data_IF_690338070108
#
_entry.id   IF_690338070108
#
_cell.length_a   1.000
_cell.length_b   1.000
_cell.length_c   1.000
_cell.angle_alpha   90.00
_cell.angle_beta   90.00
_cell.angle_gamma   90.00
#
_symmetry.space_group_name_H-M   'P 1'
#
loop_
_entity.id
_entity.type
_entity.pdbx_description
1 polymer ?
#
# COMPACT_ATOMS: atom_id res chain seq x y z
N UNK A 1 -0.95 -15.23 -8.87
CA UNK A 1 -2.44 -14.99 -8.25
C UNK A 1 -3.29 -13.49 -9.14
N UNK A 2 -2.80 -12.21 -9.08
CA UNK A 2 -3.62 -11.57 -9.42
C UNK A 2 -3.50 -11.55 -10.83
N UNK A 3 -2.43 -12.03 -11.51
CA UNK A 3 -2.54 -12.18 -13.35
C UNK A 3 -3.08 -13.66 -13.36
N UNK A 4 -3.35 -14.58 -12.34
CA UNK A 4 -4.68 -15.57 -12.96
C UNK A 4 -5.89 -15.55 -12.67
N UNK A 5 -6.35 -13.77 -12.08
CA UNK A 5 -7.84 -13.81 -12.18
C UNK A 5 -8.40 -14.44 -11.05
N UNK A 6 -7.33 -15.04 -10.21
CA UNK A 6 -8.16 -16.18 -9.11
C UNK A 6 -8.91 -15.54 -8.24
N UNK A 7 -8.04 -14.21 -7.55
CA UNK A 7 -9.07 -13.10 -6.38
C UNK A 7 -10.52 -13.05 -7.05
N UNK A 8 -10.46 -12.60 -8.24
CA UNK A 8 -11.85 -11.84 -9.09
C UNK A 8 -12.91 -12.15 -8.46
N UNK A 9 -13.05 -13.38 -7.60
CA UNK A 9 -14.52 -14.34 -7.02
C UNK A 9 -14.31 -13.48 -5.77
N UNK A 10 -13.69 -12.35 -5.11
CA UNK A 10 -13.85 -12.09 -3.43
C UNK A 10 -13.96 -11.09 -3.99
N UNK A 11 -15.45 -10.10 -2.88
CA UNK A 11 -15.93 -8.96 -2.87
C UNK A 11 -14.33 -8.16 -1.85
N UNK A 12 -13.43 -8.57 -1.57
CA UNK A 12 -12.46 -7.42 -0.98
C UNK A 12 -11.19 -8.67 -0.41
N UNK A 13 -10.13 -8.44 -0.97
CA UNK A 13 -8.90 -9.13 -0.93
C UNK A 13 -7.86 -8.59 0.44
N UNK A 14 -7.31 -9.34 1.23
CA UNK A 14 -6.54 -8.55 1.91
C UNK A 14 -4.70 -8.33 1.38
N UNK A 15 -4.37 -7.75 1.06
CA UNK A 15 -2.85 -8.22 0.68
C UNK A 15 -1.85 -7.64 1.80
N UNK A 16 -1.08 -8.86 2.54
CA UNK A 16 -0.28 -9.04 3.76
C UNK A 16 1.12 -9.49 2.78
N UNK A 17 2.17 -9.10 3.78
CA UNK A 17 3.63 -9.77 3.30
C UNK A 17 4.52 -9.97 4.15
N UNK A 18 5.39 -10.47 4.39
CA UNK A 18 6.52 -10.66 5.47
C UNK A 18 7.09 -9.35 5.57
N UNK A 19 6.71 -7.92 5.65
CA UNK A 19 8.09 -7.27 5.49
C UNK A 19 9.23 -7.26 6.46
N UNK A 20 10.21 -7.19 6.03
CA UNK A 20 11.79 -7.22 6.93
C UNK A 20 11.58 -5.89 6.69
N UNK A 21 11.72 -4.99 8.03
CA UNK A 21 12.35 -3.09 7.49
C UNK A 21 13.65 -3.09 8.59
N UNK A 22 14.99 -4.05 7.79
CA UNK A 22 16.46 -4.61 8.97
C UNK A 22 16.99 -2.90 8.77
N UNK A 23 16.51 -2.08 7.95
CA UNK A 23 17.15 -0.75 8.16
C UNK A 23 16.54 0.41 9.07
N UNK A 24 15.54 -0.25 10.06
CA UNK A 24 14.33 0.38 10.79
C UNK A 24 14.66 -0.36 12.52
N UNK A 25 14.72 0.65 13.10
CA UNK A 25 15.40 -0.11 14.62
C UNK A 25 14.23 -0.73 15.03
N UNK A 26 12.47 -0.08 14.36
CA UNK A 26 11.21 -0.50 14.89
C UNK A 26 10.74 -1.40 13.95
N UNK A 27 11.37 -1.73 12.82
CA UNK A 27 10.24 -2.56 11.91
C UNK A 27 9.69 -3.56 11.95
N UNK A 28 9.74 -4.19 13.12
CA UNK A 28 8.73 -4.95 13.65
C UNK A 28 7.54 -4.58 14.35
N UNK A 29 7.77 -3.77 15.00
CA UNK A 29 6.49 -2.77 15.79
C UNK A 29 5.88 -2.04 14.67
N UNK A 30 6.24 -1.57 13.39
CA UNK A 30 6.02 -1.12 12.27
C UNK A 30 4.99 -2.21 11.26
N UNK A 31 5.73 -3.40 11.02
CA UNK A 31 4.53 -4.71 10.66
C UNK A 31 3.49 -5.06 11.44
N UNK A 32 3.29 -4.98 13.05
CA UNK A 32 2.50 -5.39 13.89
C UNK A 32 1.25 -4.23 13.66
N UNK A 33 1.86 -2.99 13.35
CA UNK A 33 0.46 -1.99 13.75
C UNK A 33 0.23 -2.13 12.73
N UNK A 34 0.79 -2.29 11.06
CA UNK A 34 0.11 -2.43 9.73
C UNK A 34 -1.06 -3.91 10.23
N UNK A 35 -0.24 -4.91 10.03
CA UNK A 35 -1.09 -6.06 10.85
C UNK A 35 -2.61 -6.27 11.79
N UNK A 36 -2.28 -5.37 12.64
CA UNK A 36 -3.25 -5.00 13.81
C UNK A 36 -4.11 -3.95 13.35
N UNK A 37 -4.02 -3.18 12.47
CA UNK A 37 -4.50 -2.48 12.22
C UNK A 37 -5.60 -2.74 10.84
N UNK A 38 -5.20 -3.74 10.00
CA UNK A 38 -5.38 -4.59 8.94
C UNK A 38 -6.72 -5.99 9.35
N UNK A 39 -6.46 -6.41 10.08
CA UNK A 39 -6.51 -7.63 10.87
C UNK A 39 -6.52 -7.60 12.40
N UNK A 40 -7.58 -6.79 13.11
CA UNK A 40 -7.16 -6.28 14.76
C UNK A 40 -7.71 -8.17 15.35
N UNK A 41 -7.31 -8.52 15.82
CA UNK A 41 -7.78 -9.93 16.51
C UNK A 41 -9.29 -9.79 16.94
N UNK A 42 -9.96 -8.38 17.56
CA UNK A 42 -11.65 -8.52 17.63
C UNK A 42 -11.73 -7.50 16.42
N UNK A 43 -13.11 -8.21 15.66
CA UNK A 43 -13.69 -7.09 14.88
C UNK A 43 -12.75 -7.18 13.22
N UNK A 44 -11.81 -7.97 12.87
CA UNK A 44 -11.78 -8.03 11.47
C UNK A 44 -12.93 -8.52 10.60
N UNK A 45 -13.72 -8.93 10.97
CA UNK A 45 -15.06 -9.32 10.32
C UNK A 45 -15.97 -7.81 10.14
N UNK A 46 -15.74 -7.56 10.74
CA UNK A 46 -17.02 -6.23 11.14
C UNK A 46 -16.41 -4.74 9.93
N UNK A 47 -14.76 -5.07 10.05
CA UNK A 47 -13.61 -4.09 9.51
C UNK A 47 -13.69 -4.54 7.86
N UNK A 48 -13.91 -5.64 7.33
CA UNK A 48 -14.29 -6.80 6.05
C UNK A 48 -15.23 -5.60 5.64
N UNK A 49 -16.44 -6.68 6.49
CA UNK A 49 -18.10 -6.29 6.00
C UNK A 49 -18.01 -4.77 5.71
N UNK A 50 -17.75 -3.34 6.64
CA UNK A 50 -17.74 -2.40 6.65
C UNK A 50 -17.06 -2.01 5.28
N UNK A 51 -15.94 -2.38 4.79
CA UNK A 51 -15.18 -1.71 3.95
C UNK A 51 -15.96 -2.34 2.56
N UNK A 52 -16.41 -3.36 2.13
CA UNK A 52 -17.21 -3.97 1.18
C UNK A 52 -18.71 -3.19 1.15
N UNK A 53 -19.20 -2.81 1.75
CA UNK A 53 -20.47 -2.22 2.01
C UNK A 53 -19.86 -0.33 1.59
N UNK A 54 -18.92 -0.26 1.74
CA UNK A 54 -18.68 1.14 1.25
C UNK A 54 -18.42 1.63 -0.07
N UNK A 55 -18.65 1.81 -1.16
CA UNK A 55 -19.26 1.80 -2.68
C UNK A 55 -18.33 2.70 -3.09
N UNK A 56 -17.43 3.65 -2.34
CA UNK A 56 -16.63 4.79 -2.99
C UNK A 56 -14.96 3.99 -2.30
N UNK A 57 -15.09 3.66 -1.40
CA UNK A 57 -13.83 2.68 -0.95
C UNK A 57 -13.29 1.58 -2.00
N UNK A 58 -11.75 2.14 -2.69
CA UNK A 58 -11.39 0.69 -3.30
C UNK A 58 -10.10 0.05 -2.87
N UNK A 59 -9.16 1.06 -1.71
CA UNK A 59 -8.57 0.61 -0.71
C UNK A 59 -8.96 0.82 0.71
N UNK A 60 -8.45 0.06 0.99
CA UNK A 60 -8.25 0.40 2.94
C UNK A 60 -7.03 0.05 3.32
N UNK A 61 -6.20 1.03 3.71
CA UNK A 61 -5.21 1.62 4.90
C UNK A 61 -5.50 1.50 6.27
N UNK A 62 -4.38 0.80 7.03
CA UNK A 62 -4.69 1.62 8.72
C UNK A 62 -3.94 3.05 8.56
N UNK A 63 -4.69 4.05 9.29
CA UNK A 63 -4.73 5.39 9.34
C UNK A 63 -3.22 5.99 9.56
N UNK A 64 -2.18 5.38 10.16
CA UNK A 64 -0.72 6.18 9.86
C UNK A 64 -0.33 5.85 8.58
N UNK A 65 -0.55 4.70 8.18
CA UNK A 65 0.29 4.09 7.06
C UNK A 65 -0.34 4.98 5.42
N UNK A 66 -1.58 5.63 5.63
CA UNK A 66 -1.72 6.84 4.47
C UNK A 66 -0.97 7.96 4.39
N UNK A 67 -0.36 7.33 3.42
CA UNK A 67 1.06 8.72 2.77
C UNK A 67 0.79 9.39 1.89
N UNK A 68 0.45 11.02 2.05
CA UNK A 68 -0.11 11.76 1.30
C UNK A 68 1.07 13.25 0.43
N UNK A 69 0.95 13.18 -0.44
CA UNK A 69 1.97 14.37 -1.21
C UNK A 69 3.35 14.19 -2.16
N UNK A 70 3.93 15.05 -2.90
CA UNK A 70 4.50 14.43 -4.50
C UNK A 70 5.77 14.30 -3.10
N UNK A 71 6.56 14.82 -2.41
CA UNK A 71 7.25 14.52 -2.09
C UNK A 71 7.67 12.70 -1.45
N UNK A 72 6.50 12.36 -1.88
CA UNK A 72 6.65 10.55 -1.49
C UNK A 72 7.32 10.10 -2.55
N UNK A 73 7.18 10.77 -3.75
CA UNK A 73 7.73 10.12 -5.37
C UNK A 73 9.46 9.83 -4.86
N UNK A 74 10.14 10.54 -4.10
CA UNK A 74 11.16 10.74 -3.84
C UNK A 74 12.43 10.29 -5.24
N UNK A 75 12.70 9.39 -5.23
CA UNK A 75 13.72 8.81 -6.26
C UNK A 75 13.08 7.17 -7.52
N UNK A 76 11.49 7.65 -6.77
CA UNK A 76 10.23 6.75 -7.33
C UNK A 76 9.90 6.69 -8.84
N UNK A 77 9.95 8.13 -8.83
CA UNK A 77 8.65 8.74 -9.77
C UNK A 77 9.76 8.46 -11.15
N UNK A 78 10.75 8.35 -11.93
CA UNK A 78 11.26 7.97 -13.12
C UNK A 78 10.88 6.76 -13.07
N UNK A 79 11.28 5.76 -11.83
CA UNK A 79 10.75 4.24 -12.00
C UNK A 79 9.37 4.01 -12.57
N UNK A 80 8.32 4.86 -11.81
CA UNK A 80 7.18 4.57 -12.08
C UNK A 80 6.78 5.28 -13.77
N UNK A 81 7.61 6.15 -14.13
CA UNK A 81 6.91 6.53 -15.41
C UNK A 81 7.35 5.50 -16.26
N UNK A 82 8.72 5.06 -15.93
CA UNK A 82 8.97 3.74 -17.20
C UNK A 82 8.04 2.93 -17.35
N UNK A 83 7.61 2.26 -15.74
CA UNK A 83 7.15 1.13 -15.55
C UNK A 83 5.34 1.45 -16.57
N UNK A 84 4.92 2.72 -16.62
CA UNK A 84 3.72 2.52 -16.93
C UNK A 84 4.03 3.64 -18.67
N UNK A 85 5.35 3.32 -18.97
CA UNK A 85 5.51 3.71 -20.57
C UNK A 85 4.55 2.93 -21.68
N UNK A 86 3.92 3.78 -22.26
CA UNK A 86 2.97 3.41 -23.06
C UNK A 86 1.55 2.72 -22.54
N UNK A 87 1.43 3.19 -21.58
CA UNK A 87 -0.22 2.73 -21.01
C UNK A 87 -0.58 3.48 -20.93
N UNK A 88 -2.01 3.82 -21.17
CA UNK A 88 -2.30 4.89 -20.74
C UNK A 88 -2.72 5.80 -19.33
N UNK A 89 -1.65 5.58 -18.70
CA UNK A 89 -1.29 6.00 -17.43
C UNK A 89 -0.93 7.20 -17.14
N UNK A 90 -1.43 8.59 -16.71
CA UNK A 90 -0.77 9.70 -16.57
C UNK A 90 0.08 10.01 -15.03
N UNK A 91 0.90 9.84 -14.80
CA UNK A 91 1.38 10.83 -13.35
C UNK A 91 1.00 12.13 -13.14
N UNK A 92 0.45 12.38 -12.30
CA UNK A 92 0.86 13.69 -11.82
C UNK A 92 -0.73 14.47 -11.91
N UNK A 93 -1.91 14.19 -12.15
CA UNK A 93 -3.10 14.74 -12.28
C UNK A 93 -3.69 14.79 -11.06
N UNK A 94 -3.28 14.01 -9.91
CA UNK A 94 -3.17 13.79 -8.19
C UNK A 94 -2.54 13.96 -7.56
N UNK A 95 -2.41 14.55 -6.41
CA UNK A 95 -1.91 14.44 -5.54
C UNK A 95 -1.36 12.80 -5.20
N UNK A 96 0.08 12.59 -4.87
CA UNK A 96 0.11 11.06 -4.51
C UNK A 96 -0.49 10.98 -3.27
N UNK A 97 -0.90 9.80 -3.40
CA UNK A 97 -1.49 8.80 -2.09
C UNK A 97 -1.21 7.58 -2.56
N UNK A 98 -0.64 6.81 -1.11
CA UNK A 98 -0.49 5.31 -1.41
C UNK A 98 -0.49 4.91 0.34
N UNK A 99 -0.44 3.42 0.07
CA UNK A 99 -0.48 2.41 1.06
C UNK A 99 0.90 2.49 1.67
N UNK A 100 1.90 3.38 2.53
CA UNK A 100 2.97 2.61 2.97
C UNK A 100 3.29 1.40 3.39
N UNK A 101 3.97 0.81 3.07
CA UNK A 101 4.53 -0.14 4.05
C UNK A 101 4.01 -1.88 2.88
N UNK A 102 2.97 -1.38 1.96
CA UNK A 102 2.77 -2.01 0.82
C UNK A 102 1.54 -3.25 1.27
N UNK A 103 0.60 -3.07 2.62
CA UNK A 103 0.08 -3.80 3.25
C UNK A 103 -1.48 -2.70 3.65
N UNK A 104 -2.32 -3.73 2.61
CA UNK A 104 -3.75 -3.02 2.64
C UNK A 104 -4.92 -3.99 2.00
N UNK A 105 -5.80 -3.81 1.83
CA UNK A 105 -7.21 -4.15 1.83
C UNK A 105 -7.29 -3.49 0.41
N UNK A 106 -8.38 -4.67 -0.33
CA UNK A 106 -8.51 -3.99 -2.53
C UNK A 106 -9.81 -4.60 -2.31
N UNK A 107 -10.61 -4.22 -3.11
CA UNK A 107 -11.67 -4.30 -3.86
C UNK A 107 -11.66 -4.69 -5.31
N UNK A 108 -12.44 -5.85 -6.01
CA UNK A 108 -12.20 -6.60 -7.35
C UNK A 108 -11.70 -5.20 -8.48
N UNK A 109 -12.33 -4.14 -8.82
CA UNK A 109 -12.04 -3.32 -9.52
C UNK A 109 -10.68 -2.78 -9.08
N UNK A 110 -9.96 -2.27 -8.41
CA UNK A 110 -8.90 -1.81 -8.13
C UNK A 110 -7.46 -3.03 -8.52
N UNK A 111 -8.28 -4.47 -8.26
CA UNK A 111 -7.53 -5.48 -8.38
C UNK A 111 -7.65 -5.97 -10.02
N UNK A 112 -8.39 -5.65 -10.78
CA UNK A 112 -8.45 -5.61 -12.13
C UNK A 112 -7.24 -4.63 -12.92
N UNK A 113 -7.65 -3.42 -12.31
CA UNK A 113 -6.46 -2.11 -12.38
C UNK A 113 -5.49 -2.14 -12.40
N UNK A 114 -4.87 -3.43 -11.38
CA UNK A 114 -3.41 -3.72 -11.23
C UNK A 114 -3.12 -5.17 -12.34
N UNK A 115 -4.55 -5.46 -12.53
CA UNK A 115 -3.90 -7.02 -13.41
C UNK A 115 -3.55 -6.22 -14.92
N UNK A 116 -4.21 -5.42 -15.23
CA UNK A 116 -4.24 -4.55 -16.62
C UNK A 116 -2.63 -4.27 -16.79
N UNK A 117 -1.67 -4.12 -15.97
CA UNK A 117 -0.36 -3.59 -16.11
C UNK A 117 0.35 -4.64 -16.41
N UNK A 118 0.05 -5.64 -15.77
CA UNK A 118 0.60 -6.97 -16.61
C UNK A 118 1.99 -7.39 -15.87
N UNK A 119 2.26 -6.89 -14.92
CA UNK A 119 3.61 -6.63 -14.01
C UNK A 119 3.61 -8.49 -14.20
N UNK A 120 5.11 -8.44 -14.49
CA UNK A 120 5.87 -10.03 -14.35
C UNK A 120 6.85 -9.78 -13.34
N UNK A 121 6.67 -10.91 -12.15
CA UNK A 121 8.00 -11.21 -11.63
C UNK A 121 8.84 -10.91 -11.44
N UNK A 122 10.06 -11.25 -12.73
CA UNK A 122 11.48 -11.09 -13.44
C UNK A 122 11.52 -9.44 -13.52
N UNK A 123 10.59 -8.39 -13.76
CA UNK A 123 10.71 -7.04 -13.28
C UNK A 123 10.89 -6.68 -11.87
N UNK A 124 10.64 -7.23 -10.98
CA UNK A 124 11.21 -6.80 -9.32
C UNK A 124 12.58 -7.76 -8.91
N UNK A 125 13.48 -6.39 -9.07
CA UNK A 125 14.74 -7.00 -8.90
C UNK A 125 14.76 -7.20 -7.45
N UNK A 126 16.14 -8.03 -6.97
CA UNK A 126 15.73 -8.80 -5.50
C UNK A 126 15.97 -7.40 -4.67
N UNK A 127 15.53 -6.88 -3.85
CA UNK A 127 15.86 -5.90 -2.83
C UNK A 127 17.35 -6.51 -1.71
N UNK A 128 18.01 -5.42 -1.46
CA UNK A 128 19.24 -5.62 -1.22
C UNK A 128 19.40 -4.47 -0.10
N UNK A 129 18.36 -4.30 1.31
CA UNK A 129 17.67 -3.27 1.78
C UNK A 129 18.13 -1.52 1.52
N UNK A 130 17.45 -1.94 -0.41
CA UNK A 130 17.49 0.07 -0.70
C UNK A 130 15.75 0.11 0.03
N UNK A 131 16.17 1.76 0.32
CA UNK A 131 14.88 2.42 1.00
C UNK A 131 14.02 2.67 -0.13
N UNK A 132 14.48 3.05 -1.31
CA UNK A 132 13.62 3.50 -1.96
C UNK A 132 14.48 3.03 -4.00
N UNK A 133 13.64 3.34 -5.08
CA UNK A 133 14.28 3.41 -6.54
C UNK A 133 14.54 2.07 -6.69
N UNK A 134 13.65 1.26 -6.52
CA UNK A 134 12.85 0.19 -6.94
C UNK A 134 12.15 -0.25 -7.45
N UNK A 135 11.73 -1.52 -8.68
CA UNK A 135 10.43 -1.47 -8.85
C UNK A 135 9.21 -1.87 -7.86
N UNK A 136 9.55 -2.45 -6.67
CA UNK A 136 8.87 -2.68 -5.46
C UNK A 136 8.43 -1.32 -4.84
N UNK A 137 9.30 -0.18 -4.68
CA UNK A 137 8.66 1.18 -4.50
C UNK A 137 8.10 1.83 -5.05
N UNK A 138 8.23 1.73 -6.56
CA UNK A 138 7.94 2.32 -7.71
C UNK A 138 6.18 2.05 -7.54
N UNK A 139 6.01 0.46 -7.80
CA UNK A 139 4.27 -0.15 -7.57
C UNK A 139 3.98 0.31 -6.52
N UNK A 140 4.32 0.34 -5.32
CA UNK A 140 3.68 0.73 -4.31
C UNK A 140 2.98 2.02 -4.26
N UNK A 141 3.77 3.29 -4.88
CA UNK A 141 2.91 4.72 -5.25
C UNK A 141 2.11 4.46 -5.95
N UNK A 142 2.26 3.53 -7.37
CA UNK A 142 1.56 3.45 -8.44
C UNK A 142 -0.14 2.84 -8.11
N UNK A 143 -0.26 2.42 -6.79
CA UNK A 143 -1.51 1.45 -6.14
C UNK A 143 -2.05 2.40 -6.05
N UNK A 144 -1.83 3.55 -5.89
CA UNK A 144 -2.73 4.84 -5.37
C UNK A 144 -3.47 5.49 -6.13
N UNK A 145 -2.62 5.37 -7.44
CA UNK A 145 -2.89 5.96 -9.06
C UNK A 145 -3.67 5.11 -9.38
N UNK A 146 -3.59 3.77 -9.66
CA UNK A 146 -4.55 2.91 -9.77
C UNK A 146 -5.96 3.18 -9.06
N UNK A 147 -5.52 3.22 -7.58
CA UNK A 147 -6.65 3.54 -6.83
C UNK A 147 -7.86 4.83 -7.58
N UNK A 148 -7.15 5.82 -7.43
CA UNK A 148 -7.91 7.08 -8.16
C UNK A 148 -8.47 6.70 -9.54
N UNK A 149 -7.93 5.99 -10.56
CA UNK A 149 -8.49 5.83 -12.16
C UNK A 149 -9.65 4.96 -11.67
N UNK A 150 -9.97 4.17 -10.70
CA UNK A 150 -11.18 2.95 -10.71
C UNK A 150 -12.38 4.53 -10.47
N UNK A 151 -12.03 5.94 -9.93
CA UNK A 151 -12.88 6.66 -9.43
C UNK A 151 -13.29 6.17 -7.68
N UNK A 152 -12.72 5.47 -7.57
CA UNK A 152 -12.51 5.22 -6.11
C UNK A 152 -11.72 6.00 -5.17
N UNK A 153 -11.92 6.19 -3.68
CA UNK A 153 -10.68 6.62 -2.97
C UNK A 153 -10.02 5.46 -1.91
N UNK A 154 -9.00 5.98 -1.85
CA UNK A 154 -8.17 5.31 -0.64
C UNK A 154 -8.58 5.94 0.94
N UNK A 155 -9.47 4.80 1.74
CA UNK A 155 -10.35 4.54 2.50
C UNK A 155 -8.70 4.34 4.05
N UNK A 156 -9.15 5.20 5.04
CA UNK A 156 -8.70 4.63 6.27
C UNK A 156 -9.86 3.53 7.42
N UNK A 157 -8.63 2.87 8.39
CA UNK A 157 -9.11 1.63 9.10
C UNK A 157 -10.38 2.78 10.15
N UNK A 158 -9.90 3.59 10.30
CA UNK A 158 -10.64 4.82 11.23
C UNK A 158 -12.14 4.94 10.74
N UNK A 159 -12.01 5.21 9.40
CA UNK A 159 -13.66 5.80 8.66
C UNK A 159 -14.63 4.09 8.74
N UNK A 160 -13.95 3.15 9.01
CA UNK A 160 -14.46 1.92 8.96
C UNK A 160 -15.65 1.59 10.07
N UNK A 161 -14.41 1.49 11.44
CA UNK A 161 -15.12 1.09 12.80
C UNK A 161 -14.91 2.27 13.92
N UNK A 162 -14.62 3.86 13.26
CA UNK A 162 -14.70 4.53 14.12
C UNK A 162 -13.01 4.90 14.67
N UNK A 163 -13.14 5.55 15.46
CA UNK A 163 -11.06 6.49 16.19
C UNK A 163 -10.83 5.23 16.41
N UNK A 164 -9.76 4.79 16.68
CA UNK A 164 -9.38 3.30 17.23
C UNK A 164 -8.85 3.78 18.31
N UNK A 165 -8.65 3.44 19.06
CA UNK A 165 -8.31 3.93 20.80
C UNK A 165 -6.85 4.42 20.51
N UNK A 166 -6.20 5.47 20.86
CA UNK A 166 -5.01 6.27 20.77
C UNK A 166 -3.92 5.07 21.68
N UNK A 167 -3.06 3.70 20.97
CA UNK A 167 -2.57 3.27 21.41
C UNK A 167 -1.45 3.60 20.93
N UNK A 168 -0.49 4.04 21.09
CA UNK A 168 0.90 4.10 20.20
C UNK A 168 1.17 3.87 18.68
N UNK A 169 0.25 4.47 18.13
CA UNK A 169 0.80 4.59 17.01
C UNK A 169 1.44 5.34 16.16
N UNK A 170 2.95 5.34 16.30
CA UNK A 170 3.94 6.55 16.00
C UNK A 170 3.73 6.23 14.45
N UNK A 171 3.62 7.43 13.71
CA UNK A 171 4.06 7.46 12.41
C UNK A 171 5.36 6.94 11.78
N UNK A 172 4.96 6.28 10.22
CA UNK A 172 6.43 5.64 9.88
C UNK A 172 7.38 6.95 10.24
N UNK A 173 6.84 8.09 9.76
CA UNK A 173 8.14 9.20 9.84
C UNK A 173 8.76 9.02 11.07
N UNK A 174 7.93 8.50 12.50
CA UNK A 174 8.23 8.65 13.64
C UNK A 174 9.50 7.18 13.64
N UNK A 175 10.06 6.34 12.97
CA UNK A 175 10.30 5.19 13.56
C UNK A 175 11.91 5.72 12.64
N UNK A 176 12.86 5.31 13.70
CA UNK A 176 13.84 5.60 13.66
C UNK A 176 15.10 4.62 12.68
N UNK A 177 15.29 4.94 11.69
CA UNK A 177 16.86 4.66 10.67
C UNK A 177 17.74 4.17 11.49
N UNK A 178 18.57 3.03 11.38
CA UNK A 178 19.54 2.15 11.81
C UNK A 178 20.42 3.24 11.06
N UNK A 179 21.43 4.20 11.48
CA UNK A 179 22.17 4.77 11.33
C UNK A 179 23.54 4.33 10.72
N UNK A 180 23.73 3.48 10.22
CA UNK A 180 24.47 2.69 9.87
C UNK A 180 25.98 2.90 10.05
N UNK A 181 26.73 2.17 10.86
CA UNK A 181 28.18 2.26 10.52
C UNK A 181 28.68 1.77 9.36
N UNK A 182 29.15 2.91 8.50
CA UNK A 182 30.54 2.91 7.67
C UNK A 182 31.02 1.88 8.10
N UNK A 183 31.18 0.75 7.11
CA UNK A 183 32.48 -0.08 7.07
C UNK A 183 31.79 -0.26 5.72
#
# INVERSE_FOLDING_TARGET
LVNSGALSRYEAVCKLHTMKSPQLVDGDVWRQELLNGLLPMQGATKLAEAFVADPGAQMLVPDPFLYRGDKWWSINKPVAEHLVEGMDLTLGHHELEFAAGSMFWLKPKLLEEIRSLGFRADQFVLERGQLDGTTAHAFERLTGILCARTGGRIAVTSEMTGPVPQGQSGRPSDFKMITGSTR
#
